data_IF_323626457045
#
_entry.id   IF_323626457045
#
_cell.length_a   1.000
_cell.length_b   1.000
_cell.length_c   1.000
_cell.angle_alpha   90.00
_cell.angle_beta   90.00
_cell.angle_gamma   90.00
#
_symmetry.space_group_name_H-M   'P 1'
#
loop_
_entity.id
_entity.type
_entity.pdbx_description
1 polymer ?
#
# COMPACT_ATOMS: atom_id res chain seq x y z
N UNK A 1 -5.46 -3.43 7.67
CA UNK A 1 -5.94 -3.58 6.05
C UNK A 1 -4.50 -3.30 5.43
N UNK A 2 -3.35 -3.26 4.71
CA UNK A 2 -2.22 -3.11 3.87
C UNK A 2 -2.68 -1.70 3.07
N UNK A 3 -1.99 -0.79 3.13
CA UNK A 3 -1.85 0.51 2.65
C UNK A 3 -0.77 0.68 1.74
N UNK A 4 -0.58 1.63 0.49
CA UNK A 4 0.44 1.49 -0.65
C UNK A 4 1.96 1.50 0.13
N UNK A 5 2.13 1.77 1.37
CA UNK A 5 3.01 1.78 1.24
C UNK A 5 3.66 0.11 1.95
N UNK A 6 2.90 -0.70 2.39
CA UNK A 6 3.52 -2.00 2.80
C UNK A 6 3.51 -2.75 1.57
N UNK A 7 2.35 -2.65 0.23
CA UNK A 7 2.77 -3.13 -0.50
C UNK A 7 4.25 -2.11 -1.31
N UNK A 8 4.70 -1.37 -1.96
CA UNK A 8 5.94 -0.86 -2.28
C UNK A 8 7.22 -1.44 -1.33
N UNK A 9 6.96 -1.86 -0.08
CA UNK A 9 7.97 -2.80 0.68
C UNK A 9 8.33 -4.17 0.52
N UNK A 10 6.75 -4.49 0.80
CA UNK A 10 7.17 -5.89 -0.24
C UNK A 10 7.27 -6.21 -1.79
N UNK A 11 7.11 -5.40 -2.16
CA UNK A 11 7.73 -5.05 -3.88
C UNK A 11 9.02 -4.89 -3.60
N UNK A 12 10.09 -4.23 -3.08
CA UNK A 12 11.33 -3.77 -2.47
C UNK A 12 12.04 -4.92 -2.07
N UNK A 13 11.45 -5.40 -1.41
CA UNK A 13 12.01 -6.97 -0.24
C UNK A 13 11.68 -8.31 -1.55
N UNK A 14 10.59 -8.33 -2.15
CA UNK A 14 10.67 -9.07 -3.03
C UNK A 14 12.20 -9.11 -4.48
N UNK A 15 12.06 -7.90 -5.01
CA UNK A 15 12.97 -7.22 -6.25
C UNK A 15 14.62 -7.51 -5.33
N UNK A 16 14.65 -6.87 -3.81
CA UNK A 16 16.00 -7.10 -3.61
C UNK A 16 16.35 -8.74 -2.86
N UNK A 17 15.46 -9.86 -2.80
CA UNK A 17 15.58 -10.88 -2.84
C UNK A 17 16.02 -11.91 -3.90
N UNK A 18 15.06 -11.70 -4.99
CA UNK A 18 15.13 -12.57 -6.01
C UNK A 18 15.51 -12.00 -7.33
N UNK A 19 15.37 -10.85 -7.78
CA UNK A 19 15.78 -10.11 -8.70
C UNK A 19 16.66 -10.70 -9.58
N UNK A 20 16.46 -10.93 -10.85
CA UNK A 20 17.52 -11.55 -11.33
C UNK A 20 18.51 -13.39 -11.48
N UNK A 21 17.53 -13.60 -10.45
CA UNK A 21 17.74 -15.16 -9.75
C UNK A 21 16.71 -16.08 -10.16
N UNK A 22 16.83 -17.43 -10.45
CA UNK A 22 16.15 -17.96 -10.50
C UNK A 22 15.25 -18.72 -9.58
N UNK A 23 14.06 -19.10 -9.21
CA UNK A 23 13.58 -19.02 -8.36
C UNK A 23 12.39 -20.44 -8.75
N UNK A 24 12.09 -21.03 -7.40
CA UNK A 24 11.20 -22.05 -7.04
C UNK A 24 9.92 -21.46 -6.85
N UNK A 25 8.71 -21.92 -7.93
CA UNK A 25 7.11 -21.32 -7.21
C UNK A 25 6.75 -22.10 -7.62
N UNK A 26 6.20 -22.41 -6.13
CA UNK A 26 4.85 -23.24 -5.46
C UNK A 26 3.83 -22.80 -5.20
N UNK A 27 2.40 -23.60 -5.40
CA UNK A 27 1.26 -23.34 -4.72
C UNK A 27 0.99 -24.55 -3.49
N UNK A 28 1.40 -24.41 -2.04
CA UNK A 28 1.27 -25.46 -1.47
C UNK A 28 -0.63 -25.82 -1.01
N UNK A 29 -1.00 -24.87 -1.15
CA UNK A 29 -2.41 -24.89 -1.13
C UNK A 29 -3.33 -25.90 -2.52
N UNK A 30 -2.69 -25.51 -3.05
CA UNK A 30 -2.81 -25.69 -4.77
C UNK A 30 -3.64 -25.13 -5.66
N UNK A 31 -4.61 -23.63 -4.89
CA UNK A 31 -4.92 -22.97 -5.76
C UNK A 31 -4.44 -21.69 -7.26
N UNK A 32 -3.56 -22.18 -7.06
CA UNK A 32 -2.57 -21.33 -7.90
C UNK A 32 -1.71 -22.18 -8.66
N UNK A 33 -1.97 -23.79 -8.81
CA UNK A 33 -0.87 -24.66 -8.84
C UNK A 33 -0.50 -24.58 -10.31
N UNK A 34 -1.23 -24.69 -11.63
CA UNK A 34 -0.95 -24.20 -12.53
C UNK A 34 -0.36 -23.02 -13.12
N UNK A 35 -0.54 -21.77 -12.85
CA UNK A 35 0.16 -20.83 -13.03
C UNK A 35 1.46 -21.05 -11.80
N UNK A 36 1.57 -21.53 -10.76
CA UNK A 36 3.04 -21.65 -10.47
C UNK A 36 3.93 -22.14 -11.16
N UNK A 37 3.28 -23.73 -11.76
CA UNK A 37 4.14 -24.58 -12.70
C UNK A 37 4.58 -23.82 -13.99
N UNK A 38 4.15 -22.43 -14.72
CA UNK A 38 4.84 -21.83 -15.22
C UNK A 38 5.60 -20.97 -15.41
N UNK A 39 5.77 -20.43 -13.82
CA UNK A 39 6.67 -19.80 -13.54
C UNK A 39 7.63 -20.24 -12.81
N UNK A 40 7.51 -21.76 -12.12
CA UNK A 40 8.87 -22.96 -11.24
C UNK A 40 9.82 -22.65 -12.40
N UNK A 41 11.23 -22.39 -11.75
CA UNK A 41 12.10 -22.66 -12.55
C UNK A 41 12.44 -21.90 -13.31
N UNK A 42 12.11 -20.15 -13.43
CA UNK A 42 12.51 -19.36 -14.53
C UNK A 42 13.12 -17.96 -13.58
N UNK A 43 13.42 -16.85 -14.38
CA UNK A 43 14.29 -15.69 -13.27
C UNK A 43 13.30 -14.82 -13.26
N UNK A 44 13.53 -14.27 -11.75
CA UNK A 44 12.15 -13.13 -11.43
C UNK A 44 13.09 -12.46 -11.91
N UNK A 45 12.40 -11.36 -12.91
CA UNK A 45 12.81 -9.72 -13.76
C UNK A 45 12.83 -9.03 -12.36
N UNK A 46 11.90 -8.87 -12.13
CA UNK A 46 11.39 -7.61 -11.12
C UNK A 46 10.30 -7.72 -10.37
N UNK A 47 10.31 -6.91 -9.22
CA UNK A 47 9.09 -6.64 -8.54
C UNK A 47 8.88 -5.21 -8.50
N UNK A 48 7.28 -5.00 -8.85
CA UNK A 48 7.00 -3.21 -8.68
C UNK A 48 5.62 -3.38 -7.84
N UNK A 49 5.35 -2.24 -7.20
CA UNK A 49 4.01 -1.77 -6.77
C UNK A 49 3.45 -0.40 -7.57
N UNK A 50 2.24 -0.49 -7.41
CA UNK A 50 1.13 0.57 -7.99
C UNK A 50 -0.03 0.65 -6.93
N UNK A 51 -0.15 1.63 -6.30
CA UNK A 51 -1.10 2.08 -5.36
C UNK A 51 -1.01 0.47 -4.32
N UNK A 52 -2.19 -0.51 -4.34
CA UNK A 52 -2.24 -1.65 -3.94
C UNK A 52 -2.21 -3.10 -4.15
N UNK A 53 -1.59 -2.74 -5.68
CA UNK A 53 -0.82 -3.82 -6.69
C UNK A 53 0.26 -4.01 -6.46
N UNK A 54 0.04 -5.09 -6.49
CA UNK A 54 1.89 -5.45 -6.48
C UNK A 54 2.14 -6.40 -7.85
N UNK A 55 2.86 -6.33 -8.61
CA UNK A 55 3.01 -7.23 -9.56
C UNK A 55 4.68 -7.49 -9.90
N UNK A 56 4.84 -8.90 -9.80
CA UNK A 56 5.80 -9.61 -10.38
C UNK A 56 6.11 -9.89 -11.47
N UNK A 57 7.54 -9.82 -11.98
CA UNK A 57 7.67 -10.01 -13.19
C UNK A 57 8.61 -11.13 -13.79
N UNK A 58 8.68 -12.09 -14.35
CA UNK A 58 9.14 -13.46 -14.63
C UNK A 58 9.84 -13.80 -16.05
N UNK A 59 10.86 -13.20 -16.18
CA UNK A 59 11.59 -13.82 -17.59
C UNK A 59 11.40 -15.23 -18.01
N UNK A 60 10.59 -15.49 -18.40
CA UNK A 60 9.82 -17.30 -19.33
C UNK A 60 9.31 -16.78 -20.36
N UNK A 61 9.36 -15.96 -21.10
CA UNK A 61 9.45 -15.99 -22.27
C UNK A 61 7.98 -16.30 -23.11
N UNK A 62 7.04 -16.26 -22.53
CA UNK A 62 5.41 -16.29 -22.24
C UNK A 62 4.77 -15.12 -22.31
N UNK A 63 3.77 -15.06 -22.97
CA UNK A 63 2.49 -14.05 -23.26
C UNK A 63 2.05 -13.68 -21.37
N UNK A 64 2.06 -14.70 -20.72
CA UNK A 64 1.72 -14.91 -19.34
C UNK A 64 3.15 -14.83 -18.42
N UNK A 65 2.99 -13.73 -18.14
CA UNK A 65 4.93 -13.50 -17.44
C UNK A 65 4.51 -12.54 -16.35
N UNK A 66 3.66 -11.67 -15.75
CA UNK A 66 3.11 -10.93 -14.19
C UNK A 66 2.05 -11.12 -13.64
N UNK A 67 2.77 -11.76 -12.39
CA UNK A 67 2.20 -12.47 -11.16
C UNK A 67 1.88 -10.84 -10.35
N UNK A 68 0.31 -10.89 -10.79
CA UNK A 68 -0.09 -9.60 -10.36
C UNK A 68 -0.97 -10.09 -9.17
N UNK A 69 -0.91 -9.64 -7.89
CA UNK A 69 -1.18 -9.36 -6.59
C UNK A 69 -1.86 -8.62 -5.70
N UNK A 70 -2.94 -9.00 -4.99
CA UNK A 70 -3.81 -7.78 -4.41
C UNK A 70 -3.95 -8.38 -2.87
N UNK A 71 -3.57 -7.65 -2.08
CA UNK A 71 -3.51 -8.33 -0.43
C UNK A 71 -4.94 -8.41 -0.05
N UNK A 72 -5.69 -7.04 -0.44
CA UNK A 72 -7.59 -6.74 0.18
C UNK A 72 -7.44 -6.51 1.94
N UNK A 73 -8.26 -7.12 2.40
CA UNK A 73 -8.55 -6.83 3.56
C UNK A 73 -7.58 -8.03 4.96
N UNK A 74 -7.00 -9.01 4.00
CA UNK A 74 -6.87 -10.06 5.08
C UNK A 74 -5.65 -10.34 4.61
N UNK A 75 -5.31 -10.41 3.71
CA UNK A 75 -4.16 -10.70 2.67
C UNK A 75 -2.60 -10.54 3.41
N UNK A 76 -1.77 -11.59 3.37
CA UNK A 76 -0.83 -11.27 3.96
C UNK A 76 0.56 -11.96 2.82
N UNK A 77 1.62 -11.03 2.98
CA UNK A 77 3.20 -11.69 2.08
C UNK A 77 3.66 -11.73 3.12
N UNK A 78 4.69 -12.36 3.17
CA UNK A 78 5.99 -12.32 3.90
C UNK A 78 7.00 -12.89 3.06
N UNK A 79 8.45 -12.02 3.52
CA UNK A 79 9.74 -12.59 2.88
C UNK A 79 10.55 -12.83 3.99
N UNK A 80 11.03 -14.26 3.82
CA UNK A 80 11.79 -14.85 5.11
C UNK A 80 12.92 -15.45 4.45
N UNK A 81 13.18 -16.08 6.24
CA UNK A 81 14.45 -17.00 5.56
C UNK A 81 13.19 -18.24 5.53
N UNK A 82 13.92 -19.27 4.71
CA UNK A 82 13.14 -20.38 4.28
C UNK A 82 13.20 -21.23 5.07
N UNK A 83 11.70 -21.81 5.61
CA UNK A 83 11.72 -22.78 6.65
C UNK A 83 10.35 -23.62 5.91
N UNK A 84 9.82 -24.38 6.85
CA UNK A 84 8.47 -25.54 6.56
C UNK A 84 7.20 -24.81 5.84
N UNK A 85 6.39 -25.80 5.02
CA UNK A 85 5.78 -24.48 4.81
C UNK A 85 4.50 -24.75 6.20
N UNK A 86 4.03 -23.91 6.62
CA UNK A 86 2.31 -23.91 7.39
C UNK A 86 1.55 -23.19 7.44
N UNK A 87 0.33 -24.09 7.18
CA UNK A 87 -0.70 -23.80 7.03
C UNK A 87 -1.40 -23.23 5.38
N UNK A 88 -1.84 -22.00 5.22
CA UNK A 88 -2.53 -22.11 3.95
C UNK A 88 -1.88 -21.04 3.26
N UNK A 89 -0.66 -21.42 2.40
CA UNK A 89 0.36 -20.91 1.49
C UNK A 89 -0.29 -21.12 0.29
N UNK A 90 -0.96 -19.75 -0.46
CA UNK A 90 -1.46 -19.65 -1.72
C UNK A 90 -0.37 -19.84 -3.14
N UNK A 91 0.30 -19.09 -2.81
CA UNK A 91 2.03 -19.24 -3.62
C UNK A 91 3.00 -18.82 -2.54
N UNK A 92 4.24 -20.02 -2.90
CA UNK A 92 5.46 -19.53 -2.21
C UNK A 92 6.29 -19.39 -3.48
N UNK A 93 7.53 -18.41 -3.86
CA UNK A 93 8.63 -17.99 -4.48
C UNK A 93 10.13 -18.27 -3.53
N UNK A 94 10.62 -18.70 -3.78
CA UNK A 94 12.05 -19.40 -3.16
C UNK A 94 13.32 -19.30 -3.87
N UNK A 95 14.33 -18.96 -3.20
CA UNK A 95 15.84 -19.39 -3.94
C UNK A 95 16.55 -20.71 -2.75
N UNK A 96 15.51 -21.04 -2.11
CA UNK A 96 16.24 -22.02 -1.53
C UNK A 96 16.45 -21.61 -0.13
N UNK A 97 16.81 -20.23 0.28
CA UNK A 97 17.42 -19.57 1.45
C UNK A 97 15.98 -18.43 2.18
N UNK A 98 15.52 -17.75 0.92
CA UNK A 98 14.68 -17.08 1.49
C UNK A 98 13.42 -17.30 0.62
N UNK A 99 12.20 -17.37 1.38
CA UNK A 99 10.72 -17.51 0.99
C UNK A 99 10.08 -16.10 0.95
N UNK A 100 9.24 -16.50 0.00
CA UNK A 100 8.16 -15.06 -0.12
C UNK A 100 6.85 -15.81 -0.12
N UNK A 101 6.75 -15.81 1.19
CA UNK A 101 5.00 -16.65 1.02
C UNK A 101 3.65 -16.14 1.41
N UNK A 102 2.37 -15.89 0.15
CA UNK A 102 1.37 -15.41 0.24
C UNK A 102 0.11 -16.56 0.79
N UNK A 103 -0.60 -15.73 1.71
CA UNK A 103 -1.46 -15.93 2.59
C UNK A 103 -2.82 -15.14 1.90
N UNK A 104 -4.26 -16.14 2.05
CA UNK A 104 -5.04 -15.02 2.17
C UNK A 104 -5.52 -14.30 0.88
N UNK A 105 -4.89 -13.75 0.06
CA UNK A 105 -4.61 -12.52 -0.87
C UNK A 105 -6.47 -12.27 -1.57
N UNK A 106 -6.85 -10.98 -2.13
CA UNK A 106 -8.09 -11.18 -2.42
C UNK A 106 -7.62 -11.73 -4.33
N UNK A 107 -6.52 -10.94 -4.85
CA UNK A 107 -6.14 -11.44 -5.99
C UNK A 107 -4.82 -12.21 -6.26
N UNK A 108 -4.87 -13.07 -6.97
CA UNK A 108 -3.11 -14.04 -7.22
C UNK A 108 -3.40 -14.59 -8.53
N UNK A 109 -3.43 -13.47 -9.62
CA UNK A 109 -3.23 -14.19 -10.64
C UNK A 109 -2.07 -14.13 -11.67
N UNK A 110 -1.56 -14.97 -12.70
CA UNK A 110 -0.63 -15.06 -13.63
C UNK A 110 -1.04 -14.02 -15.01
N UNK A 111 -0.98 -13.19 -15.24
CA UNK A 111 -1.69 -11.96 -16.65
C UNK A 111 -0.50 -12.02 -17.73
N UNK A 112 -0.79 -11.11 -18.69
CA UNK A 112 -0.03 -10.82 -19.78
C UNK A 112 0.21 -8.98 -19.89
N UNK A 113 0.94 -8.75 -20.68
CA UNK A 113 0.97 -6.92 -20.75
C UNK A 113 -0.25 -5.89 -20.66
N UNK A 114 -1.20 -6.92 -21.76
CA UNK A 114 -2.38 -6.16 -22.04
C UNK A 114 -3.37 -6.34 -20.48
N UNK A 115 -3.24 -7.24 -20.14
CA UNK A 115 -4.14 -7.33 -18.88
C UNK A 115 -3.83 -6.65 -17.97
N UNK A 116 -2.60 -6.51 -17.63
CA UNK A 116 -1.80 -5.73 -16.69
C UNK A 116 -2.29 -4.18 -16.93
N UNK A 117 -2.14 -3.86 -17.86
CA UNK A 117 -2.41 -2.43 -18.94
C UNK A 117 -3.95 -2.11 -18.69
N UNK A 118 -4.99 -2.80 -19.04
CA UNK A 118 -5.99 -2.70 -18.09
C UNK A 118 -6.15 -2.32 -17.00
N UNK A 119 -5.61 -3.30 -16.42
CA UNK A 119 -5.71 -2.98 -14.64
C UNK A 119 -5.65 -1.56 -14.28
N UNK A 120 -3.84 -1.20 -14.99
CA UNK A 120 -3.09 -0.25 -14.57
C UNK A 120 -3.94 1.22 -14.99
N UNK A 121 -4.71 1.05 -16.36
CA UNK A 121 -5.64 2.24 -16.87
C UNK A 121 -6.92 2.43 -15.04
N UNK A 122 -7.25 1.69 -14.67
CA UNK A 122 -8.33 1.81 -13.67
C UNK A 122 -7.30 2.77 -12.66
N UNK A 123 -6.34 2.58 -12.08
CA UNK A 123 -5.38 2.76 -11.04
C UNK A 123 -4.55 4.41 -11.38
N UNK A 124 -5.30 5.30 -10.65
CA UNK A 124 -4.63 6.95 -10.28
C UNK A 124 -3.54 6.90 -10.01
N UNK A 125 -2.96 8.06 -9.95
CA UNK A 125 -1.41 8.66 -9.66
C UNK A 125 -1.74 8.00 -7.97
N UNK A 126 0.01 7.27 -8.01
CA UNK A 126 0.49 6.69 -6.65
C UNK A 126 1.97 7.93 -6.44
N UNK A 127 1.15 8.39 -5.05
CA UNK A 127 2.27 9.05 -4.30
C UNK A 127 3.69 9.00 -4.09
N UNK A 128 3.72 7.04 -4.10
CA UNK A 128 5.11 6.40 -3.84
C UNK A 128 5.99 6.54 -4.83
N UNK A 129 5.22 6.90 -5.76
CA UNK A 129 5.99 7.11 -7.22
C UNK A 129 6.57 7.87 -7.65
N UNK A 130 7.89 7.77 -8.31
CA UNK A 130 8.54 9.04 -8.73
C UNK A 130 7.71 9.67 -9.95
N UNK A 131 6.69 8.94 -11.09
CA UNK A 131 6.65 9.41 -11.97
C UNK A 131 4.62 9.75 -11.90
N UNK A 132 4.30 9.50 -10.60
CA UNK A 132 2.66 10.58 -9.94
C UNK A 132 2.92 11.97 -10.46
N UNK A 133 2.18 12.27 -11.11
CA UNK A 133 1.29 13.19 -11.73
C UNK A 133 0.57 14.22 -10.44
N UNK A 134 0.54 15.23 -9.41
CA UNK A 134 -1.04 15.62 -8.70
C UNK A 134 -1.87 16.15 -9.05
N UNK A 135 -1.53 16.67 -10.72
CA UNK A 135 -2.56 17.30 -11.57
C UNK A 135 -3.85 16.32 -12.40
N UNK A 136 -3.48 15.06 -12.07
CA UNK A 136 -4.12 13.97 -13.34
C UNK A 136 -5.05 13.64 -11.69
N UNK A 137 -4.34 13.65 -10.67
CA UNK A 137 -5.67 13.64 -9.34
C UNK A 137 -5.58 14.80 -9.11
N UNK A 138 -5.73 15.64 -9.42
CA UNK A 138 -6.73 16.96 -9.17
C UNK A 138 -7.87 17.32 -9.80
N UNK A 139 -7.60 17.35 -11.07
CA UNK A 139 -8.54 16.82 -12.19
C UNK A 139 -9.63 16.72 -12.00
N UNK A 140 -9.45 15.04 -10.96
CA UNK A 140 -10.76 14.47 -10.76
C UNK A 140 -10.98 14.96 -9.24
N UNK A 141 -10.42 15.43 -8.02
CA UNK A 141 -10.84 16.23 -6.47
C UNK A 141 -11.73 17.71 -6.94
N UNK A 142 -11.25 18.34 -8.08
CA UNK A 142 -11.87 20.06 -8.58
C UNK A 142 -13.41 19.58 -8.91
N UNK A 143 -13.46 18.45 -9.65
CA UNK A 143 -15.04 17.83 -10.39
C UNK A 143 -16.12 16.99 -9.41
N UNK A 144 -15.34 17.11 -8.36
CA UNK A 144 -16.10 15.68 -7.49
C UNK A 144 -17.22 16.31 -6.70
N UNK A 145 -18.13 15.74 -6.16
CA UNK A 145 -19.50 16.54 -5.27
C UNK A 145 -19.19 15.98 -4.07
N UNK A 146 -18.52 14.80 -3.98
CA UNK A 146 -18.42 13.62 -2.59
C UNK A 146 -17.48 14.12 -1.84
N UNK A 147 -17.59 13.85 -0.76
CA UNK A 147 -16.66 14.06 0.54
C UNK A 147 -15.67 14.08 0.06
N UNK A 148 -14.22 14.91 0.56
CA UNK A 148 -12.66 14.66 0.11
C UNK A 148 -12.26 13.52 1.33
N UNK A 149 -12.93 13.32 1.93
CA UNK A 149 -12.49 11.70 3.10
C UNK A 149 -12.73 10.54 1.81
N UNK A 150 -14.14 10.69 0.75
CA UNK A 150 -14.22 9.52 -0.13
C UNK A 150 -13.28 9.68 -1.31
N UNK A 151 -13.24 10.71 -1.74
CA UNK A 151 -12.69 10.49 -2.77
C UNK A 151 -10.76 10.47 -2.68
N UNK A 152 -10.52 10.55 -1.41
CA UNK A 152 -9.16 10.52 -0.59
C UNK A 152 -8.98 8.47 -0.82
N UNK A 153 -10.07 7.76 -0.75
CA UNK A 153 -9.78 6.17 -1.13
C UNK A 153 -10.11 5.82 -2.22
N UNK A 154 -10.83 6.75 -2.98
CA UNK A 154 -11.04 6.55 -4.45
C UNK A 154 -9.39 6.02 -5.26
N UNK A 155 -9.01 4.53 -5.36
CA UNK A 155 -8.17 4.40 -5.73
C UNK A 155 -7.83 4.97 -7.32
N UNK A 156 -8.54 5.24 -8.40
CA UNK A 156 -8.47 5.71 -9.12
C UNK A 156 -8.09 7.48 -8.95
N UNK A 157 -7.94 8.18 -7.62
CA UNK A 157 -7.40 9.45 -7.78
C UNK A 157 -6.30 9.42 -6.74
N UNK A 158 -6.30 9.00 -5.63
CA UNK A 158 -4.92 8.69 -4.76
C UNK A 158 -4.56 6.87 -4.83
N UNK A 159 -3.61 6.51 -5.61
CA UNK A 159 -3.70 5.12 -5.26
C UNK A 159 -2.73 5.15 -3.84
N UNK A 160 -2.65 3.81 -3.64
CA UNK A 160 -2.42 3.21 -2.24
C UNK A 160 -2.64 3.83 -0.95
N UNK A 161 -3.58 4.85 -0.94
CA UNK A 161 -3.97 5.91 0.04
C UNK A 161 -5.06 4.68 0.63
N UNK A 162 -5.04 4.54 2.23
CA UNK A 162 -5.92 3.92 2.86
C UNK A 162 -7.10 4.68 4.08
N UNK A 163 -7.32 4.11 4.77
CA UNK A 163 -7.87 4.93 5.76
C UNK A 163 -6.91 5.41 6.81
N UNK A 164 -5.80 4.92 7.71
CA UNK A 164 -4.96 5.56 8.01
C UNK A 164 -4.09 7.26 7.23
N UNK A 165 -3.87 7.11 6.19
CA UNK A 165 -3.11 8.04 5.30
C UNK A 165 -4.61 9.28 5.30
N UNK A 166 -5.62 8.83 4.73
CA UNK A 166 -6.59 10.13 4.42
C UNK A 166 -7.06 10.11 5.95
N UNK A 167 -7.15 9.95 6.80
CA UNK A 167 -7.36 10.64 8.12
C UNK A 167 -6.67 11.09 8.74
N UNK A 168 -5.09 11.10 8.48
CA UNK A 168 -4.10 11.59 9.10
C UNK A 168 -4.14 12.92 8.30
N UNK A 169 -3.70 12.92 6.70
CA UNK A 169 -3.88 14.10 6.07
C UNK A 169 -4.27 14.99 6.14
N UNK A 170 -5.93 14.56 5.91
CA UNK A 170 -6.83 15.45 6.38
C UNK A 170 -6.96 16.24 7.58
N UNK A 171 -5.98 15.59 8.64
CA UNK A 171 -5.83 16.20 10.03
C UNK A 171 -4.90 17.46 9.85
N UNK A 172 -4.56 17.22 9.40
CA UNK A 172 -2.89 17.60 9.47
C UNK A 172 -2.68 19.17 8.92
N UNK A 173 -3.86 19.07 7.66
CA UNK A 173 -4.06 20.41 6.76
C UNK A 173 -5.47 20.69 7.04
N UNK A 174 -5.83 20.58 8.51
CA UNK A 174 -7.27 20.86 8.73
C UNK A 174 -8.08 21.34 8.01
N UNK A 175 -8.58 20.13 7.08
CA UNK A 175 -9.43 19.80 6.38
C UNK A 175 -10.40 19.40 6.54
N UNK A 176 -11.76 19.47 6.87
CA UNK A 176 -13.03 18.96 7.12
C UNK A 176 -13.43 17.73 6.39
N UNK A 177 -13.06 16.84 6.74
CA UNK A 177 -13.26 15.54 6.12
C UNK A 177 -15.05 15.34 4.56
N UNK A 178 -16.16 15.73 5.26
CA UNK A 178 -17.07 16.44 4.92
C UNK A 178 -17.30 17.17 3.50
N UNK A 179 -16.04 17.87 3.02
CA UNK A 179 -15.70 19.14 2.31
C UNK A 179 -15.84 18.00 1.13
N UNK A 180 -17.27 18.84 -0.01
CA UNK A 180 -16.70 18.50 -1.09
C UNK A 180 -15.64 18.62 -1.63
N UNK A 181 -15.05 17.38 -3.16
CA UNK A 181 -13.58 18.02 -3.67
C UNK A 181 -13.60 18.64 -3.91
N UNK A 182 -14.76 19.27 -5.37
CA UNK A 182 -14.95 20.55 -5.67
C UNK A 182 -14.35 22.36 -4.76
N UNK A 183 -14.40 21.71 -3.51
CA UNK A 183 -14.27 23.03 -2.73
C UNK A 183 -13.12 23.25 -2.57
N UNK A 184 -12.13 22.09 -2.81
CA UNK A 184 -10.73 21.99 -1.76
C UNK A 184 -10.23 22.99 -2.95
N UNK A 185 -8.70 23.65 -2.76
CA UNK A 185 -8.33 24.67 -3.45
C UNK A 185 -7.20 23.55 -4.28
N UNK A 186 -6.54 24.27 -4.72
CA UNK A 186 -5.41 23.46 -5.85
C UNK A 186 -4.22 23.82 -4.67
N UNK A 187 -4.17 24.90 -4.29
CA UNK A 187 -2.92 24.66 -3.65
C UNK A 187 -3.14 23.94 -2.13
N UNK A 188 -4.39 23.82 -1.90
CA UNK A 188 -4.48 22.97 -0.58
C UNK A 188 -4.26 21.16 -0.88
N UNK A 189 -4.71 21.22 -2.27
CA UNK A 189 -4.41 19.92 -2.87
C UNK A 189 -3.38 19.53 -2.87
N UNK A 190 -1.97 20.24 -3.43
CA UNK A 190 -0.80 19.55 -3.24
C UNK A 190 0.03 19.99 -2.23
N UNK A 191 -0.18 20.44 -1.38
CA UNK A 191 0.16 20.57 0.19
C UNK A 191 -0.10 19.10 0.93
N UNK A 192 -1.23 18.67 0.54
CA UNK A 192 -1.49 17.49 1.01
C UNK A 192 -1.25 16.19 0.50
N UNK A 193 -1.21 16.24 -0.98
CA UNK A 193 -0.22 15.87 -2.06
C UNK A 193 1.18 15.48 -1.82
N UNK A 194 1.92 16.25 -0.97
CA UNK A 194 3.07 15.97 -1.01
C UNK A 194 3.19 16.02 0.53
N UNK A 195 2.22 16.18 1.37
CA UNK A 195 2.44 15.33 2.33
C UNK A 195 2.25 14.09 2.83
N UNK A 196 1.28 13.22 1.73
CA UNK A 196 1.20 12.31 1.41
C UNK A 196 2.42 11.66 0.55
N UNK A 197 3.04 12.06 -0.46
CA UNK A 197 4.28 11.78 -0.49
C UNK A 197 5.14 11.40 0.49
N UNK A 198 5.86 12.31 1.11
CA UNK A 198 6.59 12.26 2.88
C UNK A 198 5.88 10.96 3.81
N UNK A 199 5.07 11.05 3.75
CA UNK A 199 4.55 10.07 4.95
C UNK A 199 4.61 8.77 4.48
N UNK A 200 4.56 8.19 3.22
CA UNK A 200 4.25 6.99 2.58
C UNK A 200 5.70 6.50 2.69
N UNK A 201 6.49 7.63 1.31
CA UNK A 201 7.91 6.95 1.79
C UNK A 201 8.34 6.77 2.99
N UNK A 202 7.76 7.31 3.71
CA UNK A 202 8.70 7.19 4.91
C UNK A 202 8.21 6.03 6.02
N UNK A 203 6.77 5.37 5.96
CA UNK A 203 6.16 4.05 6.04
C UNK A 203 6.78 2.73 4.87
N UNK A 204 7.25 3.37 3.72
CA UNK A 204 8.09 2.11 3.02
C UNK A 204 9.28 1.92 3.95
N UNK A 205 10.12 2.74 4.40
CA UNK A 205 11.45 2.96 4.58
C UNK A 205 11.33 2.11 5.98
N UNK A 206 10.46 2.57 7.13
CA UNK A 206 9.92 2.35 8.69
C UNK A 206 9.26 0.70 8.71
N UNK A 207 8.49 0.73 7.32
CA UNK A 207 7.42 -0.38 7.69
C UNK A 207 6.23 0.27 8.64
N UNK A 208 6.13 1.50 8.97
CA UNK A 208 5.36 1.65 10.30
C UNK A 208 4.83 2.89 9.64
N UNK A 209 3.47 3.49 10.17
CA UNK A 209 2.45 4.52 9.64
C UNK A 209 2.74 5.88 10.80
N UNK A 210 4.07 6.88 10.64
CA UNK A 210 4.03 7.43 11.92
C UNK A 210 3.74 8.86 10.94
N UNK A 211 2.72 9.96 11.92
CA UNK A 211 2.20 11.05 11.42
C UNK A 211 2.32 12.32 11.76
N UNK A 212 2.83 11.82 13.67
CA UNK A 212 2.71 12.70 14.21
C UNK A 212 4.42 13.84 14.01
N UNK A 213 4.16 14.96 14.58
CA UNK A 213 4.69 15.72 14.14
C UNK A 213 6.37 15.44 14.98
N UNK A 214 7.25 16.30 15.43
CA UNK A 214 8.60 15.69 16.32
C UNK A 214 8.22 16.19 17.98
N UNK A 215 7.50 17.54 17.88
CA UNK A 215 7.10 17.89 19.07
C UNK A 215 5.82 17.37 19.89
N UNK A 216 4.84 16.09 18.82
CA UNK A 216 4.14 15.30 19.53
C UNK A 216 4.33 14.28 19.19
N UNK A 217 5.50 13.38 19.29
CA UNK A 217 5.69 12.13 19.72
C UNK A 217 5.93 12.11 21.17
N UNK A 218 5.86 10.44 21.10
CA UNK A 218 6.08 10.30 22.72
C UNK A 218 6.67 10.80 23.69
N UNK A 219 8.04 10.95 23.23
CA UNK A 219 9.30 11.15 23.95
C UNK A 219 9.30 12.47 24.00
N UNK A 220 8.56 13.33 22.89
CA UNK A 220 8.47 15.15 23.10
C UNK A 220 7.42 15.22 24.61
N UNK A 221 6.30 14.64 24.14
CA UNK A 221 5.39 14.71 25.03
C UNK A 221 5.17 13.60 26.70
N UNK A 222 6.07 13.37 26.94
CA UNK A 222 6.25 12.61 28.17
C UNK A 222 5.19 11.56 28.27
N UNK A 223 4.64 11.09 26.98
CA UNK A 223 3.17 9.63 27.36
C UNK A 223 3.94 8.80 26.86
N UNK A 224 3.27 7.43 27.20
CA UNK A 224 3.50 6.52 26.16
C UNK A 224 3.36 5.86 24.68
N UNK A 225 4.48 5.60 24.13
CA UNK A 225 3.88 5.12 22.81
C UNK A 225 2.33 4.86 22.67
N UNK A 226 1.74 4.64 21.47
CA UNK A 226 0.97 4.12 21.30
C UNK A 226 0.81 2.62 20.97
N UNK A 227 0.29 1.81 21.61
CA UNK A 227 -0.38 0.38 21.33
C UNK A 227 -1.28 -0.08 19.92
N UNK A 228 -1.15 -0.26 19.10
CA UNK A 228 -2.04 -0.87 18.22
C UNK A 228 -1.23 -1.87 17.28
N UNK A 229 -2.10 -2.74 16.56
CA UNK A 229 -1.57 -3.58 15.77
C UNK A 229 -1.28 -3.05 14.08
N UNK A 230 -1.63 -2.07 14.13
CA UNK A 230 -1.58 -0.97 12.75
C UNK A 230 0.33 -0.20 12.89
N UNK A 231 0.51 -0.14 13.91
CA UNK A 231 1.92 0.47 14.36
C UNK A 231 1.92 2.17 13.78
N UNK A 232 2.98 2.95 14.56
CA UNK A 232 2.76 4.10 14.30
C UNK A 232 2.16 5.46 15.25
N UNK A 233 2.80 6.21 15.36
CA UNK A 233 2.06 7.43 16.08
C UNK A 233 1.28 8.06 15.21
N UNK A 234 -0.05 8.23 15.47
CA UNK A 234 -1.32 8.95 14.42
C UNK A 234 -1.74 9.93 15.55
N UNK A 235 -2.64 10.86 15.01
CA UNK A 235 -3.06 12.08 15.59
C UNK A 235 -4.36 11.70 15.66
N UNK A 236 -5.40 11.01 14.39
CA UNK A 236 -6.72 10.56 14.53
C UNK A 236 -7.41 9.45 14.71
N UNK A 237 -6.28 8.22 13.50
CA UNK A 237 -7.10 7.27 13.41
C UNK A 237 -7.00 6.25 14.46
N UNK A 238 -8.19 5.88 14.75
CA UNK A 238 -8.64 4.99 15.96
C UNK A 238 -8.46 5.77 17.57
N UNK A 239 -8.55 7.04 16.87
CA UNK A 239 -8.16 7.76 18.78
C UNK A 239 -9.43 8.40 19.27
N UNK A 240 -10.85 7.80 18.77
CA UNK A 240 -11.83 8.80 18.62
C UNK A 240 -12.23 8.53 20.81
N UNK A 241 -12.52 9.74 20.64
CA UNK A 241 -12.75 9.78 22.23
C UNK A 241 -11.90 10.21 22.93
N UNK A 242 -10.35 10.00 22.57
CA UNK A 242 -8.93 10.45 23.04
C UNK A 242 -8.61 11.49 22.94
N UNK A 243 -7.86 12.39 23.70
CA UNK A 243 -7.32 14.09 23.73
C UNK A 243 -6.48 14.17 22.52
N UNK A 244 -7.11 15.02 22.12
CA UNK A 244 -6.42 15.31 20.80
C UNK A 244 -4.90 15.74 20.77
N UNK A 245 -4.08 15.75 20.50
CA UNK A 245 -2.14 15.70 20.65
C UNK A 245 -1.63 17.23 20.63
N UNK A 246 -2.73 17.80 19.95
CA UNK A 246 -2.59 19.51 19.72
C UNK A 246 -3.24 20.23 20.31
N UNK A 247 -4.22 19.94 20.86
CA UNK A 247 -5.64 20.83 21.28
C UNK A 247 -5.83 20.16 22.75
N UNK A 248 -6.07 19.18 22.75
CA UNK A 248 -6.38 18.35 23.91
C UNK A 248 -8.09 18.66 23.64
N UNK A 249 -8.23 18.67 22.59
CA UNK A 249 -10.28 18.12 22.58
C UNK A 249 -10.02 16.92 22.52
N UNK A 250 -11.29 16.34 23.04
CA UNK A 250 -11.48 14.38 22.38
C UNK A 250 -11.74 14.72 21.04
N UNK A 251 -11.21 13.94 20.23
CA UNK A 251 -11.09 13.15 18.88
C UNK A 251 -12.63 12.95 18.29
N UNK A 252 -13.32 13.64 17.23
CA UNK A 252 -14.75 12.66 17.55
C UNK A 252 -14.69 12.47 15.82
N UNK A 253 -15.21 10.91 15.91
CA UNK A 253 -15.42 10.16 14.32
C UNK A 253 -16.68 10.95 13.69
N UNK A 254 -16.11 11.44 12.18
CA UNK A 254 -17.50 11.64 10.97
C UNK A 254 -17.81 10.53 10.90
N UNK A 255 -18.78 10.68 10.27
CA UNK A 255 -19.75 9.43 9.77
C UNK A 255 -20.30 9.69 8.38
#
# INVERSE_FOLDING_TARGET
MPEGHVIHRLANAIDSAFAGSRVEVTSPQGRFAESAAMLDGTVLASAQAWGKHLVVDFDNHRPDHLLHIHLGLIGKLAVEPTVPVVGQVRLRITDGVTAADLRGPQTCELINDDEWGTVAATIGPDPIRDDADPDVAWDKVRRSSRRISDVLLDQRVAAGVGNIYRAEVLFRHRVDPATPGKQISHSTWLAMWDDLVMLMRAGVESGRIDTVQPEHTPEAMGRPPRVDHHGGEVYVYRREDQPCLVCNTPVRMVA
#
